data_IF_242646355361
#
_entry.id   IF_242646355361
#
_cell.length_a   1.000
_cell.length_b   1.000
_cell.length_c   1.000
_cell.angle_alpha   90.00
_cell.angle_beta   90.00
_cell.angle_gamma   90.00
#
_symmetry.space_group_name_H-M   'P 1'
#
loop_
_entity.id
_entity.type
_entity.pdbx_description
1 polymer ?
#
# COMPACT_ATOMS: atom_id res chain seq x y z
N UNK A 1 11.03 -21.30 14.79
CA UNK A 1 9.90 -20.89 14.77
C UNK A 1 9.12 -21.45 16.01
N UNK A 2 8.42 -20.54 16.22
CA UNK A 2 7.36 -20.25 17.81
C UNK A 2 5.91 -19.71 17.38
N UNK A 3 5.30 -21.05 18.00
CA UNK A 3 3.89 -20.96 18.06
C UNK A 3 3.26 -20.33 19.23
N UNK A 4 2.69 -19.85 19.10
CA UNK A 4 1.38 -19.19 20.50
C UNK A 4 -0.05 -19.70 20.00
N UNK A 5 -0.23 -20.58 20.92
CA UNK A 5 -1.75 -20.90 20.71
C UNK A 5 -2.51 -20.49 22.27
N UNK A 6 -3.76 -19.64 21.91
CA UNK A 6 -4.36 -19.24 22.81
C UNK A 6 -5.55 -19.65 22.65
N UNK A 7 -6.26 -20.31 23.85
CA UNK A 7 -7.80 -20.59 23.66
C UNK A 7 -8.43 -20.14 25.03
N UNK A 8 -9.91 -19.75 24.62
CA UNK A 8 -10.87 -18.84 25.54
C UNK A 8 -12.29 -19.83 25.29
N UNK A 9 -12.22 -20.36 26.52
CA UNK A 9 -13.33 -21.08 26.64
C UNK A 9 -14.14 -20.11 27.82
N UNK A 10 -15.47 -20.18 27.70
CA UNK A 10 -16.67 -20.11 28.68
C UNK A 10 -17.71 -21.17 28.50
N UNK A 11 -18.16 -21.82 29.43
CA UNK A 11 -19.37 -23.02 29.19
C UNK A 11 -20.46 -22.31 29.71
N UNK A 12 -20.85 -21.43 30.23
CA UNK A 12 -22.13 -21.21 30.71
C UNK A 12 -22.86 -19.75 29.33
N UNK A 13 -22.01 -19.18 28.83
CA UNK A 13 -22.57 -18.20 27.99
C UNK A 13 -21.20 -17.70 26.91
N UNK A 14 -21.66 -17.01 25.56
CA UNK A 14 -21.45 -16.76 24.73
C UNK A 14 -20.70 -15.44 25.03
N UNK A 15 -19.27 -15.11 23.97
CA UNK A 15 -18.58 -14.40 24.30
C UNK A 15 -18.84 -13.19 22.98
N UNK A 16 -19.77 -12.00 23.95
CA UNK A 16 -20.01 -11.04 22.74
C UNK A 16 -18.74 -9.83 23.06
N UNK A 17 -17.64 -9.83 22.47
CA UNK A 17 -16.63 -8.88 22.46
C UNK A 17 -16.86 -8.31 21.08
N UNK A 18 -16.58 -7.12 21.34
CA UNK A 18 -16.17 -5.81 20.21
C UNK A 18 -15.31 -5.01 20.56
N UNK A 19 -14.43 -4.99 19.43
CA UNK A 19 -12.86 -4.40 19.81
C UNK A 19 -11.45 -5.14 20.19
N UNK A 20 -10.84 -4.79 20.70
CA UNK A 20 -9.82 -5.76 21.45
C UNK A 20 -9.61 -6.99 22.01
N UNK A 21 -9.44 -7.76 21.47
CA UNK A 21 -9.97 -9.14 22.39
C UNK A 21 -8.52 -9.59 23.21
N UNK A 22 -7.20 -9.43 22.56
CA UNK A 22 -6.17 -9.82 23.13
C UNK A 22 -5.41 -8.59 22.96
N UNK A 23 -4.04 -8.51 23.03
CA UNK A 23 -2.56 -7.94 23.50
C UNK A 23 -1.71 -8.53 23.50
N UNK A 24 -0.39 -9.13 22.38
CA UNK A 24 0.41 -10.30 22.81
C UNK A 24 1.95 -8.66 22.71
N UNK A 25 2.34 -9.08 23.80
CA UNK A 25 3.98 -8.41 23.62
C UNK A 25 5.24 -9.09 23.32
N UNK A 26 5.54 -8.65 22.24
CA UNK A 26 7.05 -9.44 21.74
C UNK A 26 8.17 -8.45 22.47
N UNK A 27 9.33 -9.14 23.23
CA UNK A 27 10.46 -8.59 22.84
C UNK A 27 11.22 -8.93 21.90
N UNK A 28 12.21 -8.22 21.06
CA UNK A 28 13.41 -8.51 20.32
C UNK A 28 14.62 -8.96 20.99
N UNK A 29 14.22 -10.13 20.65
CA UNK A 29 16.21 -10.64 21.75
C UNK A 29 17.56 -10.66 20.62
N UNK A 30 17.38 -10.17 19.26
CA UNK A 30 18.39 -10.62 18.78
C UNK A 30 18.67 -9.52 17.59
N UNK A 31 20.37 -9.41 16.99
CA UNK A 31 20.40 -8.08 15.88
C UNK A 31 19.42 -8.58 14.39
N UNK A 32 19.60 -7.79 13.65
CA UNK A 32 19.22 -8.34 11.97
C UNK A 32 20.17 -7.79 10.82
N UNK A 33 20.74 -8.60 10.42
CA UNK A 33 21.68 -7.76 9.28
C UNK A 33 20.51 -7.02 8.12
N UNK A 34 21.14 -5.87 8.05
CA UNK A 34 19.76 -5.14 7.62
C UNK A 34 18.17 -5.40 7.91
N UNK A 35 17.41 -4.50 7.19
CA UNK A 35 15.63 -4.69 7.15
C UNK A 35 15.42 -5.90 6.66
N UNK A 36 14.77 -6.53 8.00
CA UNK A 36 13.55 -7.79 8.01
C UNK A 36 12.51 -7.24 8.23
N UNK A 37 11.49 -8.52 7.88
CA UNK A 37 9.84 -8.66 7.84
C UNK A 37 9.79 -9.70 8.83
N UNK A 38 9.55 -9.95 9.97
CA UNK A 38 9.18 -11.40 10.31
C UNK A 38 7.28 -11.30 10.54
N UNK A 39 6.85 -12.42 9.27
CA UNK A 39 5.69 -12.35 9.74
C UNK A 39 5.11 -13.07 10.70
N UNK A 40 3.94 -12.69 11.37
CA UNK A 40 3.42 -13.00 12.18
C UNK A 40 1.72 -14.02 11.39
N UNK A 41 1.80 -14.98 11.20
CA UNK A 41 0.60 -15.70 10.75
C UNK A 41 -0.54 -16.03 11.78
N UNK A 42 -1.67 -15.59 11.28
CA UNK A 42 -2.65 -16.30 12.35
C UNK A 42 -3.49 -17.23 11.35
N UNK A 43 -3.64 -18.04 12.19
CA UNK A 43 -4.77 -19.13 12.06
C UNK A 43 -6.00 -19.55 12.87
N UNK A 44 -7.12 -19.78 12.65
CA UNK A 44 -8.34 -20.29 12.97
C UNK A 44 -8.50 -21.63 12.15
N UNK A 45 -8.52 -22.61 12.81
CA UNK A 45 -8.67 -23.90 12.38
C UNK A 45 -10.19 -24.17 12.10
N UNK A 46 -10.94 -24.71 11.14
CA UNK A 46 -12.44 -24.66 11.19
C UNK A 46 -13.04 -25.38 12.40
N UNK A 47 -14.13 -24.86 12.92
CA UNK A 47 -14.61 -25.25 14.35
C UNK A 47 -13.87 -24.71 15.32
N UNK A 48 -12.64 -23.62 15.45
CA UNK A 48 -11.85 -23.31 16.71
C UNK A 48 -12.78 -22.33 17.19
N UNK A 49 -13.87 -21.72 16.45
CA UNK A 49 -14.96 -21.13 16.92
C UNK A 49 -15.82 -21.49 17.16
N UNK A 50 -16.70 -21.38 18.47
CA UNK A 50 -17.86 -21.73 18.57
C UNK A 50 -18.50 -21.61 19.71
N UNK A 51 -20.05 -21.46 19.29
CA UNK A 51 -21.05 -21.16 20.48
C UNK A 51 -20.99 -21.84 21.39
N UNK A 52 -21.87 -22.07 22.52
CA UNK A 52 -21.94 -22.73 23.90
C UNK A 52 -23.03 -23.85 23.60
N UNK A 53 -23.46 -24.15 22.25
CA UNK A 53 -23.92 -25.30 21.66
C UNK A 53 -23.39 -26.24 20.66
N UNK A 54 -21.94 -25.79 20.66
CA UNK A 54 -20.78 -26.01 19.49
C UNK A 54 -20.64 -26.50 18.08
N UNK A 55 -22.06 -24.98 18.17
CA UNK A 55 -22.29 -24.34 16.33
C UNK A 55 -20.99 -23.67 16.05
N UNK A 56 -20.61 -24.28 14.89
CA UNK A 56 -18.82 -23.26 14.74
C UNK A 56 -19.71 -22.14 13.85
N UNK A 57 -18.41 -21.13 14.24
CA UNK A 57 -18.85 -19.77 13.78
C UNK A 57 -17.59 -19.55 12.90
N UNK A 58 -18.02 -18.96 12.01
CA UNK A 58 -17.05 -18.24 10.39
C UNK A 58 -15.85 -17.15 11.50
N UNK A 59 -14.73 -17.78 11.36
CA UNK A 59 -13.63 -17.01 11.97
C UNK A 59 -12.66 -16.24 10.51
N UNK A 60 -12.80 -14.68 10.64
CA UNK A 60 -11.60 -14.13 9.49
C UNK A 60 -10.63 -13.57 10.11
N UNK A 61 -9.46 -14.45 9.88
CA UNK A 61 -8.28 -13.50 10.18
C UNK A 61 -7.87 -12.92 9.41
N UNK A 62 -6.85 -11.94 9.81
CA UNK A 62 -5.22 -11.15 9.10
C UNK A 62 -4.23 -11.26 9.41
N UNK A 63 -3.45 -11.75 8.65
CA UNK A 63 -2.31 -11.79 9.35
C UNK A 63 -1.18 -10.54 9.52
N UNK A 64 -0.35 -10.22 9.96
CA UNK A 64 0.45 -9.47 10.20
C UNK A 64 1.97 -9.35 10.43
N UNK A 65 2.71 -8.16 10.75
CA UNK A 65 4.04 -8.48 10.52
C UNK A 65 4.79 -7.80 11.71
N UNK A 66 5.92 -7.69 11.80
CA UNK A 66 6.85 -6.83 12.37
C UNK A 66 8.76 -6.84 11.65
N UNK A 67 8.62 -5.02 11.43
CA UNK A 67 9.41 -4.64 10.72
C UNK A 67 10.65 -4.52 11.73
N UNK A 68 11.81 -4.79 11.33
CA UNK A 68 13.06 -5.18 12.18
C UNK A 68 14.18 -4.46 10.95
N UNK A 69 14.79 -2.80 11.37
CA UNK A 69 15.04 -1.98 10.20
C UNK A 69 15.47 -0.76 11.14
N UNK A 70 16.48 0.00 10.11
CA UNK A 70 16.56 1.23 10.08
C UNK A 70 15.81 2.08 9.66
N UNK A 71 14.37 1.55 8.67
CA UNK A 71 13.59 1.98 7.89
C UNK A 71 12.54 3.02 9.24
N UNK A 72 12.14 4.27 8.78
CA UNK A 72 11.34 4.64 9.49
C UNK A 72 9.33 4.43 8.72
N UNK A 73 9.70 3.46 6.95
CA UNK A 73 8.49 3.39 6.28
C UNK A 73 8.73 2.06 5.85
N UNK A 74 7.74 1.17 5.68
CA UNK A 74 7.53 -0.04 5.04
C UNK A 74 6.06 -0.21 4.32
N UNK A 75 6.14 -0.96 3.14
CA UNK A 75 4.83 -1.38 3.09
C UNK A 75 4.59 -2.77 3.14
N UNK A 76 3.00 -2.50 3.76
CA UNK A 76 2.69 -3.89 4.63
C UNK A 76 2.44 -5.19 3.40
N UNK A 77 2.97 -6.87 3.87
CA UNK A 77 2.73 -7.74 3.02
C UNK A 77 1.60 -7.40 2.20
N UNK A 78 1.90 -7.71 0.85
CA UNK A 78 0.57 -7.46 -0.64
C UNK A 78 0.41 -6.42 -0.57
N UNK A 79 0.60 -5.01 -0.86
CA UNK A 79 0.68 -4.21 -1.12
C UNK A 79 1.20 -4.15 -2.64
N UNK A 80 0.31 -3.53 -3.33
CA UNK A 80 0.45 -3.37 -4.93
C UNK A 80 1.45 -2.24 -5.17
N UNK A 81 1.93 -1.41 -3.72
CA UNK A 81 2.95 -0.14 -4.38
C UNK A 81 4.58 -0.61 -4.18
N UNK A 82 5.10 -0.26 -5.30
CA UNK A 82 6.90 -0.45 -5.22
C UNK A 82 7.15 0.37 -4.36
N UNK A 83 8.30 0.69 -3.36
CA UNK A 83 9.03 1.90 -2.56
C UNK A 83 10.83 1.33 -2.99
N UNK A 84 10.53 2.91 -4.14
CA UNK A 84 12.26 2.52 -4.56
C UNK A 84 12.70 3.92 -3.75
N UNK A 85 13.74 2.97 -2.77
CA UNK A 85 14.34 3.51 -1.57
C UNK A 85 15.61 4.24 -2.28
N UNK A 86 16.19 4.03 -3.33
CA UNK A 86 17.33 4.49 -3.64
C UNK A 86 17.33 6.01 -4.76
N UNK A 87 15.79 6.27 -5.23
CA UNK A 87 15.87 7.29 -6.08
C UNK A 87 14.59 7.79 -5.27
N UNK A 88 13.94 7.08 -3.85
CA UNK A 88 12.72 8.40 -3.26
C UNK A 88 11.65 8.31 -3.87
N UNK A 89 11.03 6.95 -4.15
CA UNK A 89 9.99 6.99 -5.04
C UNK A 89 8.83 5.93 -4.62
N UNK A 90 7.53 6.28 -4.27
CA UNK A 90 6.21 5.40 -4.34
C UNK A 90 5.68 5.22 -5.38
N UNK A 91 5.68 4.54 -5.97
CA UNK A 91 5.23 4.03 -7.75
C UNK A 91 3.77 2.92 -6.99
N UNK A 92 2.89 2.58 -8.36
CA UNK A 92 2.59 1.63 -8.66
C UNK A 92 0.85 2.07 -7.89
N UNK A 93 0.76 3.57 -7.47
CA UNK A 93 -0.87 4.30 -6.86
C UNK A 93 -1.43 4.56 -8.08
N UNK A 94 -2.33 4.05 -7.95
CA UNK A 94 -3.74 4.30 -8.82
C UNK A 94 -4.44 5.25 -8.38
N UNK A 95 -4.61 6.12 -10.09
CA UNK A 95 -5.66 7.59 -9.81
C UNK A 95 -6.89 7.65 -9.01
N UNK A 96 -7.28 8.31 -8.33
CA UNK A 96 -8.35 8.57 -7.29
C UNK A 96 -7.62 8.43 -5.84
N UNK A 97 -6.76 7.74 -5.33
CA UNK A 97 -6.17 7.13 -4.05
C UNK A 97 -6.68 8.29 -3.08
N UNK A 98 -7.30 7.80 -2.44
CA UNK A 98 -7.67 8.86 -1.04
C UNK A 98 -6.30 8.63 -0.20
N UNK A 99 -6.12 9.49 0.00
CA UNK A 99 -4.80 9.80 1.25
C UNK A 99 -4.54 8.51 2.70
N UNK A 100 -6.18 8.60 3.12
CA UNK A 100 -6.31 7.86 4.45
C UNK A 100 -5.92 6.21 3.77
N UNK A 101 -6.44 5.80 2.41
CA UNK A 101 -6.16 4.33 1.84
C UNK A 101 -4.63 4.35 1.47
N UNK A 102 -4.48 5.34 1.33
CA UNK A 102 -2.48 4.88 0.67
C UNK A 102 -2.01 4.90 2.00
N UNK A 103 -1.91 5.28 2.95
CA UNK A 103 -1.43 5.28 4.36
C UNK A 103 -1.84 3.97 4.85
N UNK A 104 -2.89 3.36 5.04
CA UNK A 104 -3.15 2.08 5.15
C UNK A 104 -2.21 0.71 4.64
N UNK A 105 -1.58 1.38 3.71
CA UNK A 105 -0.34 0.35 2.85
C UNK A 105 1.19 0.40 3.43
N UNK A 106 0.96 1.08 4.82
CA UNK A 106 2.22 1.44 5.52
C UNK A 106 2.27 0.91 6.88
N UNK A 107 3.47 0.74 6.97
CA UNK A 107 3.80 0.59 8.85
C UNK A 107 4.30 1.84 9.13
N UNK A 108 4.78 1.80 10.30
CA UNK A 108 5.53 2.97 11.16
C UNK A 108 4.28 4.68 11.30
N UNK A 109 3.21 4.59 10.78
CA UNK A 109 2.07 5.60 10.87
C UNK A 109 3.17 6.79 10.40
N UNK A 110 2.89 6.59 8.84
CA UNK A 110 3.45 7.85 8.20
C UNK A 110 2.88 8.91 7.90
N UNK A 111 2.78 9.97 7.68
CA UNK A 111 1.73 11.27 7.07
C UNK A 111 2.17 11.30 5.19
N UNK A 112 1.09 12.20 5.36
CA UNK A 112 0.83 12.69 3.94
C UNK A 112 1.14 13.89 3.40
N UNK A 113 1.76 14.51 2.22
CA UNK A 113 1.83 15.61 2.64
C UNK A 113 1.45 16.20 1.04
N UNK A 114 0.88 17.60 0.47
CA UNK A 114 0.18 18.00 1.30
C UNK A 114 -1.09 17.52 2.12
N UNK A 115 -1.62 18.09 2.75
CA UNK A 115 -2.52 17.72 3.93
C UNK A 115 -4.36 18.31 3.46
N UNK A 116 -5.33 17.70 3.51
CA UNK A 116 -6.22 17.98 3.07
C UNK A 116 -6.53 17.39 1.43
N UNK A 117 -5.45 17.37 0.98
CA UNK A 117 -5.71 16.78 -0.76
C UNK A 117 -7.08 15.63 -0.98
N UNK A 118 -7.72 15.79 -1.76
CA UNK A 118 -8.81 15.25 -1.65
C UNK A 118 -8.26 13.41 -2.69
N UNK A 119 -7.08 13.55 -3.26
CA UNK A 119 -6.39 12.09 -3.70
C UNK A 119 -5.02 12.41 -3.27
N UNK A 120 -4.33 11.33 -3.56
CA UNK A 120 -3.02 10.79 -3.79
C UNK A 120 -2.99 11.71 -5.07
N UNK A 121 -1.51 12.27 -5.31
CA UNK A 121 -1.02 12.70 -6.79
C UNK A 121 0.56 12.59 -6.79
N UNK A 122 0.84 12.34 -8.35
CA UNK A 122 2.60 13.12 -8.44
C UNK A 122 2.92 13.93 -8.07
N UNK A 123 3.71 13.54 -7.52
CA UNK A 123 4.44 14.98 -6.33
C UNK A 123 4.68 15.13 -5.53
N UNK A 124 3.16 14.54 -4.66
CA UNK A 124 2.94 14.72 -3.45
C UNK A 124 3.95 13.91 -2.42
N UNK A 125 3.88 13.64 -1.51
CA UNK A 125 4.60 12.71 -0.47
C UNK A 125 4.37 12.34 0.65
N UNK A 126 5.21 10.94 1.04
CA UNK A 126 4.73 10.48 2.28
C UNK A 126 5.97 10.04 3.21
N UNK A 127 6.02 10.64 3.98
CA UNK A 127 6.94 10.89 5.15
C UNK A 127 6.77 10.31 7.12
N UNK A 128 8.10 9.49 7.33
CA UNK A 128 7.91 9.31 8.73
C UNK A 128 9.44 8.95 9.37
N UNK A 129 9.85 10.22 9.90
CA UNK A 129 10.69 10.55 11.03
C UNK A 129 11.41 11.69 10.10
N UNK A 130 13.00 10.86 9.81
CA UNK A 130 13.83 11.40 8.43
C UNK A 130 13.63 11.15 7.06
N UNK A 131 12.81 9.95 7.10
CA UNK A 131 12.85 9.35 5.59
C UNK A 131 11.49 10.00 4.90
N UNK A 132 11.39 10.43 3.84
CA UNK A 132 10.63 11.35 2.51
C UNK A 132 10.46 10.71 1.43
N UNK A 133 9.57 10.14 0.77
CA UNK A 133 9.18 9.80 -0.52
C UNK A 133 7.88 10.27 -1.36
N UNK A 134 8.57 10.61 -2.47
CA UNK A 134 7.45 11.06 -3.52
C UNK A 134 6.91 10.70 -4.36
N UNK A 135 5.37 10.60 -4.31
CA UNK A 135 4.57 9.47 -4.83
C UNK A 135 4.38 9.50 -5.92
N UNK A 136 4.38 8.59 -7.19
CA UNK A 136 4.14 8.56 -8.31
C UNK A 136 2.62 8.24 -8.66
N UNK A 137 1.85 8.48 -8.79
CA UNK A 137 0.19 7.93 -9.64
C UNK A 137 0.28 7.65 -10.76
N UNK A 138 -0.20 6.47 -10.85
CA UNK A 138 0.30 5.60 -12.08
C UNK A 138 -1.13 6.71 -13.69
N UNK A 139 -0.53 6.97 -14.68
CA UNK A 139 -1.34 8.19 -15.24
C UNK A 139 -1.20 9.71 -15.18
N UNK A 140 -0.94 10.07 -14.06
CA UNK A 140 -1.44 11.39 -13.37
C UNK A 140 -0.08 12.29 -13.98
N UNK A 141 0.16 12.88 -15.22
CA UNK A 141 0.88 13.42 -15.46
C UNK A 141 1.27 14.81 -14.93
N UNK A 142 -0.15 15.64 -15.07
CA UNK A 142 -0.16 16.68 -14.51
C UNK A 142 -0.57 17.23 -12.78
N UNK A 143 -0.34 15.83 -11.92
CA UNK A 143 -0.08 16.04 -10.84
C UNK A 143 -1.22 16.44 -9.80
N UNK A 144 -2.80 16.39 -10.67
CA UNK A 144 -3.82 16.68 -9.75
C UNK A 144 -4.46 15.14 -9.11
N UNK A 145 -3.77 13.77 -8.92
CA UNK A 145 -4.11 12.74 -8.71
C UNK A 145 -5.67 12.16 -9.42
N UNK A 146 -5.51 12.43 -10.28
CA UNK A 146 -6.63 11.77 -11.29
C UNK A 146 -6.34 11.83 -12.93
N UNK A 147 -6.71 10.64 -13.36
CA UNK A 147 -6.58 10.32 -14.97
C UNK A 147 -7.63 10.83 -15.78
N UNK A 148 -6.98 11.69 -16.66
CA UNK A 148 -8.06 12.63 -17.51
C UNK A 148 -7.25 12.79 -19.12
N UNK A 149 -8.32 13.48 -19.94
CA UNK A 149 -7.66 13.78 -21.02
C UNK A 149 -6.40 14.74 -21.21
N UNK A 150 -6.09 15.55 -19.90
CA UNK A 150 -5.38 16.53 -19.89
C UNK A 150 -3.60 15.57 -19.60
N UNK A 151 -3.36 14.73 -18.90
CA UNK A 151 -2.34 13.43 -18.60
C UNK A 151 -2.21 12.87 -20.10
N UNK A 152 -3.31 12.42 -21.24
CA UNK A 152 -3.03 11.58 -21.98
C UNK A 152 -2.36 12.71 -22.96
N UNK A 153 -2.64 13.72 -22.96
CA UNK A 153 -2.09 14.80 -23.91
C UNK A 153 -0.75 15.34 -23.91
N UNK A 154 -0.25 15.37 -22.45
CA UNK A 154 1.24 15.43 -21.69
C UNK A 154 1.65 14.26 -22.57
N UNK A 155 1.20 13.20 -22.38
CA UNK A 155 1.96 12.08 -22.74
C UNK A 155 2.23 11.95 -24.21
N UNK A 156 1.08 12.58 -24.89
CA UNK A 156 1.16 12.25 -26.64
C UNK A 156 1.97 13.72 -26.92
N UNK A 157 2.38 14.59 -26.24
CA UNK A 157 3.11 15.98 -26.49
C UNK A 157 4.82 15.29 -26.54
N UNK A 158 4.56 14.35 -25.11
CA UNK A 158 5.89 14.14 -24.97
C UNK A 158 6.64 12.80 -26.34
N UNK A 159 5.87 12.05 -26.88
CA UNK A 159 5.77 10.94 -27.83
C UNK A 159 5.98 11.59 -29.20
N UNK A 160 4.98 12.36 -29.44
CA UNK A 160 4.87 13.05 -30.77
C UNK A 160 5.71 14.46 -31.21
N UNK A 161 5.97 15.07 -30.05
CA UNK A 161 6.38 16.43 -30.40
C UNK A 161 8.08 16.69 -29.45
N UNK A 162 8.50 15.82 -28.91
CA UNK A 162 9.59 15.29 -28.21
C UNK A 162 9.48 16.56 -27.39
N UNK A 163 8.15 16.93 -26.26
CA UNK A 163 8.19 17.48 -25.34
C UNK A 163 8.96 16.48 -23.77
N UNK A 164 9.52 17.52 -23.55
CA UNK A 164 10.52 17.05 -22.27
C UNK A 164 9.39 16.80 -20.90
N UNK A 165 9.67 15.63 -20.80
CA UNK A 165 9.20 15.34 -19.22
C UNK A 165 9.29 15.64 -18.35
N UNK A 166 9.60 15.93 -17.16
CA UNK A 166 10.36 15.26 -15.72
C UNK A 166 10.64 14.07 -15.51
N UNK A 167 11.05 13.76 -14.58
CA UNK A 167 11.39 12.14 -13.87
C UNK A 167 10.46 11.90 -13.80
N UNK A 168 9.55 12.62 -12.91
CA UNK A 168 8.26 11.96 -11.91
C UNK A 168 7.35 11.93 -12.90
N UNK A 169 7.46 12.85 -13.89
CA UNK A 169 6.32 12.82 -15.22
C UNK A 169 6.15 11.41 -16.20
N UNK A 170 7.49 10.96 -16.25
CA UNK A 170 8.14 9.69 -17.52
C UNK A 170 7.80 8.56 -16.21
N UNK A 171 7.69 8.43 -15.05
CA UNK A 171 7.21 7.24 -14.17
C UNK A 171 6.06 7.04 -14.14
N UNK A 172 5.37 8.47 -14.04
CA UNK A 172 3.82 8.31 -14.12
C UNK A 172 3.25 8.24 -15.30
N UNK A 173 3.69 8.24 -16.89
CA UNK A 173 3.44 8.19 -17.92
C UNK A 173 4.29 6.48 -18.26
N UNK A 174 4.53 5.61 -17.69
CA UNK A 174 4.87 4.72 -17.73
C UNK A 174 4.27 3.69 -17.31
N UNK A 175 2.77 3.42 -17.88
CA UNK A 175 1.91 2.68 -17.53
C UNK A 175 1.82 1.02 -17.87
N UNK A 176 2.53 0.93 -18.85
CA UNK A 176 3.14 -0.80 -18.81
C UNK A 176 3.96 -1.05 -17.38
N UNK A 177 4.75 -0.30 -17.14
CA UNK A 177 5.62 -0.71 -16.07
C UNK A 177 7.24 -1.04 -17.08
N UNK A 178 7.23 -1.09 -18.31
CA UNK A 178 8.27 -1.40 -19.10
C UNK A 178 9.56 -0.24 -18.48
N UNK A 179 9.38 0.53 -17.68
CA UNK A 179 10.78 1.64 -17.80
C UNK A 179 10.57 2.63 -18.76
N UNK A 180 9.80 2.60 -19.39
CA UNK A 180 10.05 3.76 -20.36
C UNK A 180 8.39 3.74 -21.01
N UNK A 181 8.83 5.21 -21.78
CA UNK A 181 7.63 5.30 -22.22
C UNK A 181 7.38 5.63 -23.58
N UNK A 182 6.77 4.37 -24.13
CA UNK A 182 6.61 4.32 -25.25
C UNK A 182 4.85 4.51 -26.20
N UNK A 183 4.77 3.88 -27.44
CA UNK A 183 3.06 4.04 -27.73
C UNK A 183 2.37 3.46 -27.28
N UNK A 184 3.11 2.15 -26.43
CA UNK A 184 2.20 1.27 -25.59
C UNK A 184 1.41 2.01 -24.47
N UNK A 185 1.91 2.71 -23.74
CA UNK A 185 1.72 3.46 -22.34
C UNK A 185 0.59 4.79 -23.21
N UNK A 186 0.75 5.12 -24.40
CA UNK A 186 0.10 5.96 -24.71
C UNK A 186 -1.47 5.60 -25.09
N UNK A 187 -1.24 4.51 -25.75
CA UNK A 187 -2.24 3.47 -26.03
C UNK A 187 -3.13 3.43 -24.82
N UNK A 188 -2.69 2.60 -23.51
CA UNK A 188 -3.12 2.63 -22.13
C UNK A 188 -3.57 3.47 -21.24
N UNK A 189 -3.20 4.75 -21.68
CA UNK A 189 -3.60 6.10 -21.11
C UNK A 189 -5.06 6.20 -21.95
N UNK A 190 -4.79 6.34 -23.45
CA UNK A 190 -6.16 6.53 -24.01
C UNK A 190 -7.49 5.77 -23.65
N UNK A 191 -7.25 4.60 -23.74
CA UNK A 191 -8.01 3.63 -23.40
C UNK A 191 -8.70 3.41 -21.91
N UNK A 192 -7.75 4.06 -20.89
CA UNK A 192 -8.33 4.08 -19.52
C UNK A 192 -9.16 5.36 -19.59
N UNK A 193 -8.57 6.58 -19.81
CA UNK A 193 -9.06 7.68 -20.04
C UNK A 193 -10.66 7.41 -20.85
N UNK A 194 -10.79 6.43 -21.48
CA UNK A 194 -12.18 6.39 -22.31
C UNK A 194 -12.97 5.46 -21.38
N UNK A 195 -12.74 4.45 -20.69
CA UNK A 195 -13.17 4.17 -19.86
C UNK A 195 -13.10 2.50 -20.48
N UNK A 196 -11.81 2.26 -21.53
CA UNK A 196 -12.05 1.14 -22.88
C UNK A 196 -11.14 -0.09 -21.58
N UNK A 197 -10.77 -0.13 -20.36
CA UNK A 197 -9.70 -0.68 -20.30
C UNK A 197 -10.51 -1.82 -19.03
#
# INVERSE_FOLDING_TARGET
>A
EGQLRIAFTDRQADFYMTGRLLTVRFRIVGETEGDSLSRLTLSAPAGAVADVRYHSAECRVTDGGVYIGSSAIHLLPGSAYVLDRERGYVTGVAPQTAPEAFLQQFTGSPSFSPSGSRYVFTGSAVAAGSERYTVVVTGDLNGDGTLTASDYLLAKRAIVLDAELTEIQTLAADVSGDGKLTASDYLLLKKSVLGLG
#
